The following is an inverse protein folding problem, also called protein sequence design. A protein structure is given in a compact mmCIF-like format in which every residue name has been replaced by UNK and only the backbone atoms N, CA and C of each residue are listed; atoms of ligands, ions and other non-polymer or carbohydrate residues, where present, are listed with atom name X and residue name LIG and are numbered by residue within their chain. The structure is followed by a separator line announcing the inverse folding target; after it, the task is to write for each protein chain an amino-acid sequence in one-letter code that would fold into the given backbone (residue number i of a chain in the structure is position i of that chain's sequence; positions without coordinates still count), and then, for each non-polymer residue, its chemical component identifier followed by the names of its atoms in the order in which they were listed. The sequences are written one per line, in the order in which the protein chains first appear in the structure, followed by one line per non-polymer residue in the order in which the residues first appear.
data_IF_403321444588
#
_entry.id   IF_403321444588
#
_cell.length_a   1.000
_cell.length_b   1.000
_cell.length_c   1.000
_cell.angle_alpha   90.00
_cell.angle_beta   90.00
_cell.angle_gamma   90.00
#
_symmetry.space_group_name_H-M   'P 1'
#
loop_
_entity.id
_entity.type
_entity.pdbx_description
1 polymer ?
#
# COMPACT_ATOMS: atom_id res chain seq x y z
N UNK A 1 -11.59 2.26 -18.23
CA UNK A 1 -10.23 2.30 -17.62
C UNK A 1 -9.30 2.44 -18.44
N UNK A 2 -8.38 3.14 -18.43
CA UNK A 2 -7.26 3.41 -19.22
C UNK A 2 -6.45 2.02 -19.79
N UNK A 3 -6.15 2.31 -21.20
CA UNK A 3 -5.79 0.60 -21.36
C UNK A 3 -4.25 0.52 -21.13
N UNK A 4 -3.61 2.13 -21.09
CA UNK A 4 -1.98 1.58 -20.34
C UNK A 4 -1.72 0.88 -19.24
N UNK A 5 -2.75 0.48 -18.60
CA UNK A 5 -2.36 -0.43 -17.54
C UNK A 5 -2.46 -1.46 -17.38
N UNK A 6 -2.99 -1.83 -18.99
CA UNK A 6 -3.20 -3.64 -18.85
C UNK A 6 -1.66 -4.33 -18.94
N UNK A 7 -0.75 -4.06 -19.36
CA UNK A 7 0.64 -4.46 -19.54
C UNK A 7 1.62 -4.28 -18.14
N UNK A 8 1.24 -3.55 -17.45
CA UNK A 8 1.89 -3.45 -16.08
C UNK A 8 1.24 -5.06 -15.22
N UNK A 9 0.07 -4.79 -15.11
CA UNK A 9 -1.10 -5.28 -14.15
C UNK A 9 -0.87 -7.02 -14.75
N UNK A 10 -0.73 -7.25 -16.22
CA UNK A 10 -0.28 -8.84 -16.56
C UNK A 10 1.14 -8.84 -16.16
N UNK A 11 2.15 -7.98 -16.06
CA UNK A 11 3.90 -8.38 -16.05
C UNK A 11 3.22 -8.74 -14.84
N UNK A 12 2.92 -8.17 -13.35
CA UNK A 12 2.71 -8.03 -12.06
C UNK A 12 1.86 -9.44 -12.00
N UNK A 13 1.12 -9.90 -12.43
CA UNK A 13 0.50 -11.18 -12.16
C UNK A 13 1.25 -12.54 -12.61
N UNK A 14 2.14 -11.85 -13.77
CA UNK A 14 2.72 -13.56 -13.59
C UNK A 14 3.74 -13.77 -12.72
N UNK A 15 4.37 -12.40 -12.68
CA UNK A 15 5.24 -12.25 -11.47
C UNK A 15 4.93 -13.21 -9.95
N UNK A 16 3.47 -12.91 -9.76
CA UNK A 16 3.01 -13.36 -8.75
C UNK A 16 2.74 -14.72 -8.85
N UNK A 17 2.02 -15.22 -9.75
CA UNK A 17 2.32 -16.83 -10.53
C UNK A 17 2.99 -17.13 -10.22
N UNK A 18 4.34 -16.77 -10.63
CA UNK A 18 5.45 -17.64 -10.36
C UNK A 18 5.93 -18.01 -9.31
N UNK A 19 5.04 -16.83 -8.14
CA UNK A 19 5.96 -16.98 -6.75
C UNK A 19 5.00 -17.57 -5.60
N UNK A 20 4.10 -18.69 -6.71
CA UNK A 20 2.91 -19.15 -6.08
C UNK A 20 1.65 -17.89 -5.29
N UNK A 21 1.57 -17.32 -5.79
CA UNK A 21 0.68 -15.98 -5.38
C UNK A 21 -0.79 -15.72 -6.13
N UNK A 22 -1.59 -16.79 -7.02
CA UNK A 22 -1.73 -16.69 -7.95
C UNK A 22 -3.54 -15.98 -8.24
N UNK A 23 -3.83 -15.61 -6.75
CA UNK A 23 -4.88 -14.55 -6.69
C UNK A 23 -4.85 -13.62 -5.54
N UNK A 24 -3.32 -12.98 -5.84
CA UNK A 24 -3.08 -11.83 -5.30
C UNK A 24 -3.01 -10.92 -6.59
N UNK A 25 -3.35 -9.39 -6.43
CA UNK A 25 -3.90 -8.68 -7.48
C UNK A 25 -2.88 -7.40 -6.43
N UNK A 26 -3.18 -6.39 -7.29
CA UNK A 26 -2.66 -4.89 -6.98
C UNK A 26 -3.29 -4.19 -5.70
N UNK A 27 -4.74 -4.93 -5.39
CA UNK A 27 -5.18 -4.52 -4.63
C UNK A 27 -4.89 -5.35 -3.15
N UNK A 28 -4.61 -6.31 -3.26
CA UNK A 28 -3.42 -6.82 -2.54
C UNK A 28 -1.96 -6.45 -1.48
N UNK A 29 -1.65 -5.50 -2.92
CA UNK A 29 -0.71 -4.93 -2.56
C UNK A 29 -0.83 -3.79 -1.47
N UNK A 30 -2.48 -3.01 -1.98
CA UNK A 30 -2.94 -1.93 -0.97
C UNK A 30 -2.87 -2.26 0.34
N UNK A 31 -3.43 -3.66 0.40
CA UNK A 31 -4.15 -4.18 1.99
C UNK A 31 -2.74 -4.33 2.34
N UNK A 32 -1.51 -5.24 2.05
CA UNK A 32 -0.55 -5.73 2.89
C UNK A 32 -0.08 -4.15 3.34
N UNK A 33 0.47 -3.08 2.84
CA UNK A 33 0.79 -1.68 2.63
C UNK A 33 0.29 -1.40 4.30
N UNK A 34 -1.26 -1.20 4.24
CA UNK A 34 -1.94 -0.68 5.36
C UNK A 34 -1.62 -1.26 6.15
N UNK A 35 -1.97 -2.58 6.05
CA UNK A 35 -1.53 -3.41 7.38
C UNK A 35 -0.28 -3.52 7.87
N UNK A 36 0.76 -3.43 7.02
CA UNK A 36 2.13 -2.83 7.49
C UNK A 36 2.13 -1.78 8.57
N UNK A 37 1.58 -0.53 8.00
CA UNK A 37 1.82 0.80 8.49
C UNK A 37 0.43 0.50 10.19
N UNK A 38 -0.54 -0.07 9.75
CA UNK A 38 -1.40 -0.65 11.12
C UNK A 38 -0.60 -1.36 12.00
N UNK A 39 0.15 -2.22 11.93
CA UNK A 39 0.87 -3.21 12.84
C UNK A 39 2.13 -2.65 13.36
N UNK A 40 2.78 -1.26 12.44
CA UNK A 40 4.18 -0.02 13.56
C UNK A 40 2.79 0.43 14.27
N UNK A 41 1.60 0.59 14.16
CA UNK A 41 0.70 1.53 15.28
C UNK A 41 -0.04 2.58 14.61
N UNK A 42 0.39 3.60 13.42
CA UNK A 42 -0.20 4.16 12.60
C UNK A 42 -1.43 4.15 12.96
N UNK A 43 -2.34 5.77 13.16
CA UNK A 43 -3.52 6.30 13.03
C UNK A 43 -4.18 5.42 12.09
N UNK A 44 -5.63 5.19 12.22
CA UNK A 44 -6.41 4.77 10.88
C UNK A 44 -6.77 6.23 9.97
N UNK A 45 -6.78 7.13 10.82
CA UNK A 45 -6.72 8.82 10.01
C UNK A 45 -5.94 8.70 9.46
N UNK A 46 -4.19 8.57 9.91
CA UNK A 46 -3.44 9.07 8.60
C UNK A 46 -2.80 8.15 7.83
N UNK A 47 -3.54 6.60 8.06
CA UNK A 47 -3.83 5.87 7.12
C UNK A 47 -4.51 6.12 5.99
N UNK A 48 -5.63 6.63 6.15
CA UNK A 48 -6.71 6.60 5.26
C UNK A 48 -6.29 7.96 4.46
N UNK A 49 -5.72 8.83 4.90
CA UNK A 49 -4.77 9.76 3.78
C UNK A 49 -3.87 9.41 3.05
N UNK A 50 -3.12 8.57 3.83
CA UNK A 50 -1.93 8.00 2.79
C UNK A 50 -2.46 6.55 1.57
N UNK A 51 -3.57 6.32 1.87
CA UNK A 51 -4.12 5.64 0.95
C UNK A 51 -5.36 6.26 -0.23
N UNK A 52 -5.57 7.71 -0.17
CA UNK A 52 -6.37 8.41 -0.41
C UNK A 52 -7.70 7.55 -0.80
N UNK A 53 -8.39 7.48 0.62
CA UNK A 53 -9.40 6.61 0.51
C UNK A 53 -10.79 7.51 0.65
N UNK A 54 -11.06 7.93 -0.50
CA UNK A 54 -12.19 8.74 -1.37
C UNK A 54 -13.41 8.29 -0.90
N UNK A 55 -14.09 7.93 0.67
CA UNK A 55 -14.89 7.66 0.96
C UNK A 55 -15.85 9.17 1.39
N UNK A 56 -16.40 9.80 0.82
CA UNK A 56 -16.50 11.32 0.54
C UNK A 56 -17.46 11.52 1.43
N UNK A 57 -17.73 10.93 2.96
CA UNK A 57 -18.96 11.42 3.73
C UNK A 57 -18.31 11.47 5.67
N UNK A 58 -16.96 10.73 5.48
CA UNK A 58 -16.78 10.88 7.34
C UNK A 58 -15.37 11.40 7.56
N UNK A 59 -14.62 11.90 6.38
CA UNK A 59 -12.89 12.82 6.63
C UNK A 59 -13.18 14.11 6.46
N UNK A 60 -14.35 14.76 6.76
CA UNK A 60 -14.50 16.34 6.41
C UNK A 60 -13.48 16.42 8.42
N UNK A 61 -12.94 15.75 9.08
CA UNK A 61 -13.01 16.24 10.56
C UNK A 61 -11.46 16.18 10.95
N UNK A 62 -10.62 15.93 9.72
CA UNK A 62 -9.45 16.05 10.11
C UNK A 62 -8.51 17.65 9.27
N UNK A 63 -7.69 18.25 10.00
CA UNK A 63 -7.47 19.49 10.07
C UNK A 63 -6.20 19.55 9.64
N UNK A 64 -4.97 18.74 9.77
CA UNK A 64 -3.75 19.12 8.87
C UNK A 64 -3.46 17.41 8.82
N UNK A 65 -3.23 16.55 7.89
CA UNK A 65 -2.26 15.84 8.37
C UNK A 65 -1.36 15.64 8.05
N UNK A 66 -0.49 15.08 8.98
CA UNK A 66 1.11 15.42 9.43
C UNK A 66 1.96 13.88 8.29
N UNK A 67 2.23 14.99 7.80
CA UNK A 67 2.89 14.53 6.33
C UNK A 67 4.26 13.95 6.48
N UNK A 68 4.86 14.83 7.74
CA UNK A 68 6.52 14.16 8.14
C UNK A 68 6.47 12.93 9.22
N UNK A 69 5.50 12.64 10.04
CA UNK A 69 4.78 11.47 10.75
C UNK A 69 4.98 10.44 9.56
N UNK A 70 3.92 10.57 8.87
CA UNK A 70 3.57 9.49 7.63
C UNK A 70 4.77 8.88 6.86
N UNK A 71 5.60 10.19 6.80
CA UNK A 71 7.62 9.91 6.24
C UNK A 71 8.16 8.79 6.61
N UNK A 72 7.82 9.38 8.19
CA UNK A 72 8.87 8.00 8.50
C UNK A 72 8.65 6.81 9.05
N UNK A 73 6.94 6.38 9.37
CA UNK A 73 6.02 5.20 9.26
C UNK A 73 6.70 4.50 7.84
N UNK A 74 6.33 4.98 6.81
CA UNK A 74 6.72 4.48 5.14
C UNK A 74 8.18 4.32 5.52
N UNK A 75 9.33 4.65 5.78
CA UNK A 75 10.58 4.76 5.67
C UNK A 75 10.72 3.47 6.79
N UNK A 76 9.78 3.09 7.74
CA UNK A 76 10.29 2.47 8.87
C UNK A 76 9.76 0.80 8.41
N UNK A 77 9.24 0.77 7.01
CA UNK A 77 8.25 -0.65 6.67
C UNK A 77 9.81 -1.24 6.37
N UNK A 78 10.05 -2.90 6.63
CA UNK A 78 10.41 -3.79 6.23
C UNK A 78 10.62 -3.37 4.78
N UNK A 79 12.30 -3.52 4.27
CA UNK A 79 13.02 -3.66 3.66
C UNK A 79 12.29 -4.69 2.68
N UNK A 80 11.66 -4.54 1.62
CA UNK A 80 10.98 -5.59 0.96
C UNK A 80 11.98 -5.80 -0.21
N UNK A 81 13.35 -5.18 -0.63
CA UNK A 81 13.93 -5.40 -1.64
C UNK A 81 15.34 -6.48 -0.79
N UNK A 82 14.77 -7.59 -1.06
CA UNK A 82 15.52 -8.78 -0.88
C UNK A 82 17.22 -9.10 -0.15
N UNK A 83 17.32 -8.74 1.14
CA UNK A 83 18.63 -9.34 1.29
C UNK A 83 18.67 -10.33 1.14
N UNK A 84 18.95 -11.16 -0.09
CA UNK A 84 19.66 -12.44 -0.87
C UNK A 84 20.66 -12.63 0.16
N UNK A 85 20.42 -13.45 1.22
CA UNK A 85 21.35 -13.99 2.00
C UNK A 85 21.52 -15.59 1.01
N UNK A 86 22.81 -15.50 0.80
CA UNK A 86 23.91 -16.29 -0.04
C UNK A 86 22.90 -17.96 -0.16
#
# INVERSE_FOLDING_TARGET
MNDNLKKPRKFMQALLRIKERPHATLHSFRHTFNNSLRDLGLSIEDRQVLLAQASSSVNKIYTHPNFDLASQYVNSLPTYLAKDKN
#
